data_IF_564380628988
#
_entry.id   IF_564380628988
#
_cell.length_a   1.000
_cell.length_b   1.000
_cell.length_c   1.000
_cell.angle_alpha   90.00
_cell.angle_beta   90.00
_cell.angle_gamma   90.00
#
_symmetry.space_group_name_H-M   'P 1'
#
loop_
_entity.id
_entity.type
_entity.pdbx_description
1 polymer ?
#
# COMPACT_ATOMS: atom_id res chain seq x y z
N UNK A 1 6.00 -14.45 23.10
CA UNK A 1 6.76 -13.95 24.01
C UNK A 1 6.63 -12.17 23.40
N UNK A 2 6.50 -11.82 24.47
CA UNK A 2 6.51 -9.98 24.14
C UNK A 2 7.73 -9.29 24.15
N UNK A 3 7.85 -9.07 22.64
CA UNK A 3 9.55 -8.33 22.35
C UNK A 3 9.62 -7.18 23.39
N UNK A 4 11.51 -7.09 23.83
CA UNK A 4 11.12 -5.59 24.38
C UNK A 4 10.64 -4.63 24.01
N UNK A 5 11.12 -4.42 22.28
CA UNK A 5 10.48 -3.84 21.95
C UNK A 5 8.88 -3.16 21.91
N UNK A 6 7.88 -4.24 21.74
CA UNK A 6 6.56 -4.43 21.59
C UNK A 6 6.42 -4.28 22.87
N UNK A 7 6.85 -5.03 24.30
CA UNK A 7 6.69 -3.61 25.68
C UNK A 7 6.84 -2.34 25.77
N UNK A 8 8.06 -1.55 25.27
CA UNK A 8 8.35 -0.05 25.10
C UNK A 8 7.30 0.30 23.76
N UNK A 9 7.35 0.06 23.21
CA UNK A 9 6.87 0.95 21.82
C UNK A 9 5.15 0.80 21.42
N UNK A 10 4.76 -0.63 22.25
CA UNK A 10 3.48 -1.30 21.69
C UNK A 10 2.02 -0.15 22.23
N UNK A 11 2.40 0.66 23.06
CA UNK A 11 1.45 1.59 23.61
C UNK A 11 1.14 3.24 22.42
N UNK A 12 2.42 3.33 21.85
CA UNK A 12 2.11 3.90 20.46
C UNK A 12 1.30 3.51 19.16
N UNK A 13 1.20 1.79 19.54
CA UNK A 13 0.19 1.01 18.43
C UNK A 13 -0.96 2.09 18.32
N UNK A 14 -1.25 2.16 16.56
CA UNK A 14 -2.85 2.84 16.29
C UNK A 14 -3.65 1.62 16.27
N UNK A 15 -5.07 1.20 16.81
CA UNK A 15 -5.73 -0.02 16.56
C UNK A 15 -6.55 1.02 15.04
N UNK A 16 -6.45 -0.19 14.76
CA UNK A 16 -7.73 0.10 13.38
C UNK A 16 -6.79 0.62 12.34
N UNK A 17 -6.01 0.74 12.04
CA UNK A 17 -4.52 1.17 11.46
C UNK A 17 -5.13 0.68 9.71
N UNK A 18 -6.25 -0.03 9.62
CA UNK A 18 -6.33 -0.46 8.10
C UNK A 18 -7.84 0.72 7.56
N UNK A 19 -8.50 0.65 8.80
CA UNK A 19 -9.22 2.07 8.56
C UNK A 19 -9.16 3.14 8.50
N UNK A 20 -8.35 3.87 9.31
CA UNK A 20 -7.29 4.80 8.66
C UNK A 20 -7.15 5.06 7.37
N UNK A 21 -6.51 3.55 7.10
CA UNK A 21 -5.68 3.82 5.93
C UNK A 21 -7.00 3.95 4.49
N UNK A 22 -8.04 2.94 4.89
CA UNK A 22 -9.25 3.31 4.12
C UNK A 22 -9.74 4.58 4.05
N UNK A 23 -9.92 5.18 5.21
CA UNK A 23 -10.62 6.81 5.38
C UNK A 23 -9.73 7.55 4.37
N UNK A 24 -8.24 7.27 4.51
CA UNK A 24 -7.22 8.25 4.03
C UNK A 24 -7.77 8.15 2.36
N UNK A 25 -8.05 7.01 1.94
CA UNK A 25 -8.57 6.67 0.04
C UNK A 25 -9.49 8.00 0.33
N UNK A 26 -10.50 7.75 1.02
CA UNK A 26 -11.91 8.46 1.18
C UNK A 26 -12.05 9.91 0.63
N UNK A 27 -11.17 10.01 1.89
CA UNK A 27 -10.57 11.75 2.08
C UNK A 27 -9.79 12.00 0.58
N UNK A 28 -8.63 11.30 0.28
CA UNK A 28 -7.79 11.30 -1.24
C UNK A 28 -8.86 11.43 -2.08
N UNK A 29 -9.93 10.79 -2.89
CA UNK A 29 -10.85 10.77 -3.37
C UNK A 29 -11.76 11.82 -3.32
N UNK A 30 -12.36 12.30 -2.51
CA UNK A 30 -13.36 13.47 -2.04
C UNK A 30 -12.42 14.84 -3.02
N UNK A 31 -10.85 15.01 -2.71
CA UNK A 31 -10.03 15.53 -3.19
C UNK A 31 -9.89 15.65 -4.52
N UNK A 32 -9.87 14.59 -5.42
CA UNK A 32 -9.68 14.58 -6.35
C UNK A 32 -11.19 14.73 -7.40
N UNK A 33 -12.40 14.66 -6.94
CA UNK A 33 -13.31 15.38 -7.48
C UNK A 33 -13.39 16.74 -7.23
N UNK A 34 -12.74 17.17 -6.09
CA UNK A 34 -13.07 18.63 -5.98
C UNK A 34 -11.68 19.75 -6.24
N UNK A 35 -10.47 18.48 -6.62
CA UNK A 35 -9.83 19.68 -7.21
C UNK A 35 -8.32 18.86 -7.74
N UNK A 36 -8.38 18.26 -9.00
CA UNK A 36 -7.75 17.03 -9.39
C UNK A 36 -6.05 17.61 -9.56
N UNK A 37 -6.21 19.06 -9.71
CA UNK A 37 -4.51 19.57 -9.59
C UNK A 37 -4.05 19.12 -7.88
N UNK A 38 -5.09 19.62 -6.90
CA UNK A 38 -4.41 19.21 -5.56
C UNK A 38 -4.33 17.89 -5.53
N UNK A 39 -5.21 16.88 -5.79
CA UNK A 39 -4.99 15.36 -5.69
C UNK A 39 -3.77 14.98 -6.05
N UNK A 40 -3.04 15.56 -7.70
CA UNK A 40 -2.16 15.45 -7.94
C UNK A 40 -0.63 16.51 -7.21
N UNK A 41 -0.79 17.03 -6.40
CA UNK A 41 -0.10 17.38 -5.07
C UNK A 41 0.34 16.03 -4.04
N UNK A 42 -0.70 15.08 -3.84
CA UNK A 42 -0.99 13.91 -2.69
C UNK A 42 0.21 12.83 -3.36
N UNK A 43 0.27 12.61 -5.14
CA UNK A 43 0.51 11.68 -5.43
C UNK A 43 2.25 11.33 -5.51
N UNK A 44 2.61 10.29 -5.01
CA UNK A 44 4.00 9.84 -4.99
C UNK A 44 4.89 10.65 -6.71
N UNK A 45 6.09 11.28 -5.72
CA UNK A 45 6.93 11.78 -6.85
C UNK A 45 8.57 12.01 -6.67
N UNK A 46 9.49 11.20 -6.56
CA UNK A 46 10.55 10.74 -5.98
C UNK A 46 11.56 12.41 -6.63
N UNK A 47 11.13 12.83 -8.10
CA UNK A 47 11.90 13.71 -8.32
C UNK A 47 11.36 15.49 -7.46
N UNK A 48 10.32 15.41 -7.37
CA UNK A 48 9.07 16.78 -6.58
C UNK A 48 9.53 16.45 -5.33
N UNK A 49 9.57 15.14 -4.63
CA UNK A 49 10.43 14.86 -2.65
C UNK A 49 11.58 15.41 -3.01
N UNK A 50 12.92 15.11 -4.05
CA UNK A 50 13.94 15.89 -3.75
C UNK A 50 14.29 17.35 -3.90
N UNK A 51 13.23 18.23 -4.58
CA UNK A 51 12.99 19.26 -5.13
C UNK A 51 11.93 20.14 -3.88
N UNK A 52 11.71 19.57 -2.68
CA UNK A 52 11.06 20.20 -1.40
C UNK A 52 10.01 19.86 -1.57
N UNK A 53 8.85 18.90 -1.98
CA UNK A 53 7.79 18.62 -1.87
C UNK A 53 8.26 16.84 -0.96
N UNK A 54 8.39 17.72 0.48
CA UNK A 54 8.49 16.44 1.56
C UNK A 54 7.34 15.80 1.64
N UNK A 55 6.14 16.63 1.96
CA UNK A 55 4.85 15.75 2.20
C UNK A 55 4.70 14.69 1.19
N UNK A 56 5.15 14.73 0.14
CA UNK A 56 4.49 13.32 -0.89
C UNK A 56 5.10 12.38 -0.30
N UNK A 57 6.09 12.38 0.52
CA UNK A 57 6.44 11.01 1.15
C UNK A 57 5.48 10.49 2.23
N UNK A 58 4.48 11.11 2.72
CA UNK A 58 3.25 10.46 3.29
C UNK A 58 1.62 10.41 2.98
N UNK A 59 1.56 11.72 2.01
CA UNK A 59 0.51 12.00 1.30
C UNK A 59 -0.21 11.28 0.15
N UNK A 60 0.70 10.69 -0.16
CA UNK A 60 0.72 9.15 -1.76
C UNK A 60 -0.27 7.91 -0.62
N UNK A 61 0.03 8.11 0.28
CA UNK A 61 -1.15 7.15 1.15
C UNK A 61 -2.28 7.42 1.35
N UNK A 62 -3.16 8.60 0.92
CA UNK A 62 -4.46 8.66 0.84
C UNK A 62 -4.49 8.49 -0.76
N UNK A 63 -4.08 7.91 -1.70
CA UNK A 63 -4.21 8.28 -2.58
C UNK A 63 -5.34 6.73 -3.17
N UNK A 64 -6.27 6.86 -3.85
CA UNK A 64 -6.62 5.87 -4.05
C UNK A 64 -6.22 4.18 -5.19
N UNK A 65 -6.44 3.28 -4.61
CA UNK A 65 -5.42 1.99 -5.36
C UNK A 65 -6.10 2.16 -6.56
N UNK A 66 -7.19 2.34 -6.74
CA UNK A 66 -7.62 1.89 -8.01
C UNK A 66 -9.18 3.21 -8.22
N UNK A 67 -9.64 3.40 -9.40
CA UNK A 67 -10.58 4.14 -9.94
C UNK A 67 -11.75 3.52 -9.30
N UNK A 68 -12.52 4.31 -8.34
CA UNK A 68 -13.97 4.04 -7.54
C UNK A 68 -14.90 3.44 -8.75
N UNK A 69 -15.05 2.01 -8.15
CA UNK A 69 -16.21 1.32 -8.61
C UNK A 69 -16.48 0.39 -8.13
N UNK A 70 -17.51 -0.04 -7.86
CA UNK A 70 -18.57 -1.03 -7.02
C UNK A 70 -17.51 -2.05 -6.69
N UNK A 71 -17.04 -2.78 -7.46
CA UNK A 71 -15.86 -3.71 -7.16
C UNK A 71 -14.72 -2.76 -6.42
N UNK A 72 -14.45 -1.73 -6.54
CA UNK A 72 -13.20 -1.25 -5.35
C UNK A 72 -14.03 -1.32 -4.35
N UNK A 73 -14.95 -0.63 -4.05
CA UNK A 73 -15.85 -0.82 -2.56
C UNK A 73 -15.42 -2.39 -1.65
N UNK A 74 -16.31 -3.09 -2.75
CA UNK A 74 -16.21 -4.59 -2.01
C UNK A 74 -14.75 -4.82 -1.79
N UNK A 75 -13.87 -4.87 -2.49
CA UNK A 75 -12.26 -5.19 -2.57
C UNK A 75 -12.06 -4.41 -0.96
N UNK A 76 -12.26 -3.11 -0.79
CA UNK A 76 -12.15 -2.82 0.42
C UNK A 76 -12.77 -2.38 1.80
N UNK A 77 -13.95 -3.33 1.38
CA UNK A 77 -14.68 -3.62 2.46
C UNK A 77 -13.95 -5.03 2.81
N UNK A 78 -13.43 -5.76 1.62
CA UNK A 78 -12.43 -7.30 2.40
C UNK A 78 -11.19 -6.73 2.52
N UNK A 79 -10.78 -5.83 2.30
CA UNK A 79 -9.63 -4.92 3.25
C UNK A 79 -9.83 -4.86 4.72
N UNK A 80 -10.19 -4.57 4.85
CA UNK A 80 -10.64 -3.87 6.30
C UNK A 80 -10.90 -4.95 7.12
N UNK A 81 -11.55 -6.14 6.75
CA UNK A 81 -12.10 -7.35 7.28
C UNK A 81 -10.88 -8.17 7.18
N UNK A 82 -9.70 -8.34 6.17
CA UNK A 82 -8.69 -8.94 6.68
C UNK A 82 -7.41 -8.43 7.55
N UNK A 83 -7.47 -7.02 7.58
CA UNK A 83 -6.50 -6.52 8.34
C UNK A 83 -7.16 -6.18 9.81
N UNK A 84 -8.23 -5.95 10.00
CA UNK A 84 -8.97 -6.60 11.26
C UNK A 84 -8.62 -7.62 12.15
N UNK A 85 -8.70 -8.66 11.27
CA UNK A 85 -8.80 -9.91 11.35
C UNK A 85 -7.00 -10.39 11.69
N UNK A 86 -6.42 -10.44 10.93
CA UNK A 86 -4.24 -10.11 10.91
C UNK A 86 -3.85 -9.33 12.40
N UNK A 87 -4.44 -8.14 12.76
CA UNK A 87 -4.62 -7.08 14.02
C UNK A 87 -4.77 -7.60 15.16
N UNK A 88 -6.14 -8.63 14.87
CA UNK A 88 -6.40 -9.39 16.22
C UNK A 88 -5.23 -10.73 16.53
N UNK A 89 -5.22 -11.39 15.36
CA UNK A 89 -4.11 -12.24 15.38
C UNK A 89 -2.80 -12.27 15.99
N UNK A 90 -2.51 -11.04 14.94
CA UNK A 90 -0.89 -10.43 15.81
C UNK A 90 -0.35 -9.86 16.79
N UNK A 91 -1.64 -9.34 16.99
CA UNK A 91 -2.01 -7.79 17.87
C UNK A 91 -1.49 -6.54 17.15
N UNK A 92 -1.85 -5.32 17.67
CA UNK A 92 -2.20 -4.05 16.96
C UNK A 92 -0.62 -3.43 16.68
N UNK A 93 0.16 -4.11 18.12
CA UNK A 93 1.62 -3.87 17.11
C UNK A 93 2.71 -4.19 16.59
N UNK A 94 2.24 -5.49 16.34
CA UNK A 94 2.85 -6.35 15.17
C UNK A 94 2.42 -5.89 13.69
N UNK A 95 0.95 -6.02 13.80
CA UNK A 95 0.50 -5.05 12.51
C UNK A 95 0.78 -4.06 12.31
N UNK A 96 0.97 -3.06 12.92
CA UNK A 96 1.51 -1.47 12.72
C UNK A 96 3.05 -1.58 12.50
N UNK A 97 4.14 -2.30 13.12
CA UNK A 97 5.28 -1.94 12.19
C UNK A 97 5.30 -3.43 11.17
N UNK A 98 4.02 -3.94 10.08
CA UNK A 98 4.51 -4.81 9.51
C UNK A 98 3.71 -3.40 8.39
N UNK A 99 2.97 -3.24 8.65
CA UNK A 99 2.00 -1.82 7.51
C UNK A 99 3.38 -0.75 7.41
N UNK A 100 3.84 -0.07 8.54
CA UNK A 100 4.69 0.65 8.60
C UNK A 100 5.85 0.73 7.82
N UNK A 101 6.49 -0.75 8.00
CA UNK A 101 7.75 -0.88 7.17
C UNK A 101 7.52 -1.47 5.94
N UNK A 102 6.80 -1.88 5.61
CA UNK A 102 5.72 -1.86 4.24
C UNK A 102 5.99 -0.51 3.15
N UNK A 103 5.38 0.67 4.32
CA UNK A 103 5.06 1.90 3.79
C UNK A 103 6.61 2.54 3.42
N UNK A 104 7.33 2.35 4.26
CA UNK A 104 8.98 2.93 4.60
C UNK A 104 9.60 2.65 3.39
N UNK A 105 9.58 0.85 3.14
CA UNK A 105 10.57 -0.02 2.02
C UNK A 105 9.66 0.50 0.71
N UNK A 106 8.77 0.44 0.35
CA UNK A 106 8.15 1.42 -0.29
C UNK A 106 8.61 2.66 -1.02
N UNK A 107 9.11 3.67 -0.06
CA UNK A 107 9.49 5.00 -0.09
C UNK A 107 10.90 4.77 -0.47
N UNK A 108 11.62 4.24 0.37
CA UNK A 108 12.90 4.24 0.26
C UNK A 108 13.24 3.12 -1.21
N UNK A 109 12.61 2.20 -1.42
CA UNK A 109 13.06 1.63 -2.78
C UNK A 109 12.52 2.26 -4.24
N UNK A 110 11.42 3.07 -3.71
CA UNK A 110 11.16 3.89 -5.18
C UNK A 110 12.32 4.90 -5.21
N UNK A 111 12.86 5.85 -4.32
CA UNK A 111 13.87 7.06 -4.34
C UNK A 111 15.04 6.28 -4.70
N UNK A 112 15.86 5.26 -4.25
CA UNK A 112 16.99 4.67 -5.05
C UNK A 112 16.24 3.69 -5.98
N UNK A 113 15.12 3.37 -6.69
CA UNK A 113 14.89 3.16 -7.87
C UNK A 113 15.22 4.26 -8.99
N UNK A 114 14.98 5.30 -8.83
CA UNK A 114 14.78 6.76 -9.25
C UNK A 114 16.42 7.65 -9.27
N UNK A 115 17.20 7.31 -8.28
CA UNK A 115 18.65 7.59 -8.24
C UNK A 115 19.49 6.41 -9.16
N UNK A 116 18.90 5.46 -9.29
CA UNK A 116 19.39 3.99 -10.33
C UNK A 116 19.24 4.70 -11.55
N UNK A 117 17.75 4.97 -11.82
CA UNK A 117 17.63 4.91 -13.43
C UNK A 117 17.67 6.22 -13.78
N UNK A 118 17.67 7.55 -12.90
CA UNK A 118 18.22 8.79 -13.23
C UNK A 118 20.02 8.71 -13.83
N UNK A 119 21.24 7.90 -12.96
CA UNK A 119 21.88 7.56 -13.40
C UNK A 119 22.18 6.97 -15.14
N UNK A 120 21.23 6.21 -14.86
CA UNK A 120 21.62 4.96 -16.16
C UNK A 120 20.76 5.61 -17.71
N UNK A 121 20.05 6.29 -17.06
CA UNK A 121 19.18 7.06 -18.78
C UNK A 121 19.12 8.50 -18.17
N UNK A 122 20.10 8.92 -18.00
CA UNK A 122 20.63 11.02 -17.95
C UNK A 122 20.36 11.44 -19.35
N UNK A 123 20.70 10.41 -20.57
CA UNK A 123 21.13 11.01 -21.94
C UNK A 123 19.81 10.63 -22.22
N UNK A 124 19.25 9.89 -22.34
CA UNK A 124 17.24 9.28 -22.94
C UNK A 124 16.13 9.61 -22.29
N UNK A 125 16.10 10.10 -20.77
CA UNK A 125 14.98 10.90 -20.57
C UNK A 125 15.44 12.08 -19.20
N UNK A 126 14.62 12.95 -18.91
CA UNK A 126 14.78 14.01 -18.06
C UNK A 126 14.30 13.33 -17.05
N UNK A 127 14.91 14.08 -15.84
CA UNK A 127 14.71 13.16 -14.22
C UNK A 127 12.98 13.60 -14.12
N UNK A 128 12.87 14.50 -14.58
CA UNK A 128 11.48 15.04 -13.98
C UNK A 128 10.01 13.80 -14.85
N UNK A 129 10.64 13.37 -15.92
CA UNK A 129 9.81 12.28 -16.34
C UNK A 129 9.95 11.06 -15.70
N UNK A 130 11.18 10.78 -15.35
CA UNK A 130 11.67 9.28 -14.51
C UNK A 130 10.76 9.29 -13.04
N UNK A 131 10.97 10.42 -12.63
CA UNK A 131 10.17 10.80 -11.30
C UNK A 131 8.92 10.60 -11.66
N UNK A 132 8.38 11.33 -12.70
CA UNK A 132 6.66 11.42 -12.75
C UNK A 132 6.39 9.60 -12.96
N UNK A 133 6.95 8.75 -14.18
CA UNK A 133 6.90 7.27 -14.35
C UNK A 133 7.03 6.43 -12.99
N UNK A 134 8.08 6.68 -12.12
CA UNK A 134 8.37 6.24 -10.83
C UNK A 134 6.89 6.36 -10.07
N UNK A 135 6.36 7.48 -9.80
CA UNK A 135 5.47 7.86 -9.20
C UNK A 135 4.39 7.34 -9.39
N UNK A 136 4.29 7.13 -10.46
CA UNK A 136 2.58 6.40 -11.35
C UNK A 136 2.68 5.09 -10.49
N UNK A 137 4.06 3.99 -10.22
CA UNK A 137 3.88 2.25 -9.96
C UNK A 137 4.01 2.31 -8.62
N UNK A 138 4.27 3.92 -7.71
CA UNK A 138 3.78 3.90 -6.11
C UNK A 138 2.27 3.82 -5.94
N UNK A 139 2.10 3.07 -6.02
CA UNK A 139 0.53 2.54 -5.71
C UNK A 139 0.05 1.72 -4.09
N UNK A 140 -1.19 2.78 -3.43
CA UNK A 140 -1.38 2.17 -2.34
C UNK A 140 -2.25 0.62 -2.64
N UNK A 141 -2.54 -0.05 -3.90
CA UNK A 141 -2.56 -0.92 -3.83
C UNK A 141 -1.90 -2.01 -4.02
N UNK A 142 -0.30 -2.23 -3.84
CA UNK A 142 0.53 -2.86 -3.11
C UNK A 142 0.50 -3.03 -1.46
N UNK A 143 -0.02 -2.12 -1.12
CA UNK A 143 0.28 -2.10 0.37
C UNK A 143 -1.46 -2.60 0.97
N UNK A 144 -2.30 -2.79 -0.09
CA UNK A 144 -3.80 -3.66 0.25
C UNK A 144 -3.50 -5.27 0.05
N UNK A 145 -2.52 -5.48 -1.07
CA UNK A 145 -2.13 -6.50 -1.73
C UNK A 145 -1.19 -7.39 -0.74
N UNK A 146 -0.38 -6.29 -0.04
CA UNK A 146 0.10 -7.12 1.46
C UNK A 146 -0.69 -7.38 2.37
N UNK A 147 -1.65 -6.52 2.50
CA UNK A 147 -2.70 -7.47 3.80
C UNK A 147 -3.19 -8.73 3.20
N UNK A 148 -3.44 -8.83 2.20
CA UNK A 148 -4.45 -9.89 1.44
C UNK A 148 -3.18 -11.13 1.61
N UNK A 149 -1.89 -10.91 0.93
CA UNK A 149 -0.81 -11.70 1.20
C UNK A 149 -0.24 -12.56 2.48
N UNK A 150 -0.01 -11.44 3.51
CA UNK A 150 0.27 -11.74 4.91
C UNK A 150 -1.35 -12.15 5.83
N UNK A 151 -2.47 -12.44 5.16
CA UNK A 151 -4.01 -12.98 5.72
C UNK A 151 -3.71 -14.34 4.81
N UNK A 152 -3.51 -14.23 3.58
CA UNK A 152 -2.82 -15.83 3.03
C UNK A 152 -2.10 -16.82 3.77
N UNK A 153 -1.04 -15.95 4.07
CA UNK A 153 -0.16 -16.91 4.79
C UNK A 153 -0.30 -16.96 6.03
N UNK A 154 -1.11 -16.14 6.75
CA UNK A 154 -1.15 -16.86 8.22
C UNK A 154 -2.58 -17.61 8.66
N UNK A 155 -3.78 -17.75 7.35
CA UNK A 155 -5.05 -19.02 7.42
C UNK A 155 -4.90 -19.18 5.89
N UNK A 156 -4.04 -20.23 5.66
CA UNK A 156 -4.14 -20.71 4.01
C UNK A 156 -5.06 -21.60 3.73
N UNK A 157 -5.53 -21.85 4.63
CA UNK A 157 -7.16 -23.16 4.33
C UNK A 157 -8.08 -22.52 4.59
N UNK A 158 -7.92 -21.31 5.05
CA UNK A 158 -9.43 -20.21 4.50
C UNK A 158 -10.29 -19.99 3.37
N UNK A 159 -10.86 -20.42 3.02
CA UNK A 159 -12.04 -20.02 2.16
C UNK A 159 -12.58 -18.90 1.82
N UNK A 160 -12.12 -17.66 0.58
CA UNK A 160 -13.02 -16.78 -0.06
C UNK A 160 -13.47 -17.27 -1.32
N UNK A 161 -15.32 -16.68 -1.04
CA UNK A 161 -15.67 -16.89 -1.98
C UNK A 161 -15.95 -15.74 -3.00
N UNK A 162 -15.14 -16.09 -3.80
CA UNK A 162 -14.54 -15.64 -5.52
C UNK A 162 -16.19 -15.26 -5.86
N UNK A 163 -16.60 -13.78 -6.15
CA UNK A 163 -17.95 -13.26 -6.65
C UNK A 163 -19.26 -13.91 -5.84
N UNK A 164 -18.91 -13.99 -4.83
CA UNK A 164 -20.22 -15.02 -3.85
C UNK A 164 -20.49 -16.32 -3.87
N UNK A 165 -19.96 -17.01 -5.48
CA UNK A 165 -20.15 -18.49 -5.74
C UNK A 165 -18.81 -19.46 -5.56
N UNK A 166 -17.73 -19.07 -5.78
CA UNK A 166 -16.92 -20.42 -5.87
C UNK A 166 -16.17 -19.96 -4.93
N UNK A 167 -16.08 -20.90 -3.82
CA UNK A 167 -15.01 -21.04 -2.41
C UNK A 167 -13.76 -21.76 -3.33
N UNK A 168 -12.75 -20.39 -2.63
CA UNK A 168 -11.57 -20.65 -3.00
C UNK A 168 -10.65 -20.96 -2.32
N UNK A 169 -9.52 -21.27 -1.89
CA UNK A 169 -8.39 -21.92 -0.64
C UNK A 169 -7.57 -20.58 -1.26
N UNK A 170 -7.14 -19.65 0.17
CA UNK A 170 -6.80 -18.36 0.13
C UNK A 170 -5.58 -18.52 -0.65
N UNK A 171 -4.69 -19.62 -0.05
CA UNK A 171 -3.17 -20.06 -0.57
C UNK A 171 -3.05 -20.18 -1.91
N UNK A 172 -4.36 -20.47 -2.81
CA UNK A 172 -3.84 -20.40 -4.27
C UNK A 172 -3.99 -18.53 -5.05
N UNK A 173 -5.33 -18.13 -4.24
CA UNK A 173 -4.84 -16.47 -4.42
C UNK A 173 -3.41 -15.74 -4.14
N UNK A 174 -2.71 -16.35 -2.94
CA UNK A 174 -1.65 -15.85 -2.87
C UNK A 174 -0.43 -16.34 -3.18
N UNK A 175 -0.68 -17.68 -4.33
CA UNK A 175 0.40 -17.88 -4.97
C UNK A 175 0.48 -17.24 -6.39
N UNK A 176 -0.50 -16.77 -6.88
CA UNK A 176 -1.16 -16.20 -8.06
C UNK A 176 -0.51 -14.84 -8.10
N UNK A 177 -0.92 -14.38 -6.61
CA UNK A 177 -0.84 -12.71 -6.86
C UNK A 177 0.49 -12.46 -6.47
N UNK A 178 1.84 -13.45 -5.97
CA UNK A 178 3.07 -13.43 -5.72
C UNK A 178 3.36 -13.97 -7.22
N UNK A 179 3.12 -15.13 -8.02
CA UNK A 179 3.66 -15.52 -9.51
C UNK A 179 3.25 -14.20 -10.39
N UNK A 180 2.04 -13.23 -10.23
CA UNK A 180 2.06 -12.17 -10.98
C UNK A 180 2.80 -10.97 -10.58
N UNK A 181 3.61 -10.39 -9.31
CA UNK A 181 4.44 -9.33 -8.83
C UNK A 181 5.64 -9.88 -9.64
N UNK A 182 5.77 -11.19 -9.56
CA UNK A 182 7.28 -11.66 -9.90
C UNK A 182 7.35 -11.77 -11.66
N UNK A 183 6.52 -11.21 -12.13
CA UNK A 183 6.58 -11.30 -13.82
C UNK A 183 6.07 -9.88 -13.88
N UNK A 184 5.39 -9.01 -13.05
CA UNK A 184 5.01 -7.62 -13.28
C UNK A 184 6.98 -6.68 -12.92
N UNK A 185 7.48 -7.33 -12.24
CA UNK A 185 8.75 -6.51 -11.84
C UNK A 185 9.77 -6.98 -13.27
#
# INVERSE_FOLDING_TARGET
MISNFERKYGKYAVKNLTLYLIAGYVIGYMVSLVNPTLYGLLTFNPYMILHGQIWRIVTWVLTMPEELSIFTIIMLILYYQLGQTLERTWGTYRYNVYLISGLIFTVVGAIVLYVVLTFVYKDTFSSQTLGSYIGAYVSTYYINMSIFLAFAATYPEEQLMLYFIIPIKIKWFGVLYGAYILIDI
#
